data_IF_378879905111
#
_entry.id   IF_378879905111
#
_cell.length_a   1.000
_cell.length_b   1.000
_cell.length_c   1.000
_cell.angle_alpha   90.00
_cell.angle_beta   90.00
_cell.angle_gamma   90.00
#
_symmetry.space_group_name_H-M   'P 1'
#
loop_
_entity.id
_entity.type
_entity.pdbx_description
1 polymer ?
#
# COMPACT_ATOMS: atom_id res chain seq x y z
N UNK A 1 -2.02 3.28 -19.84
CA UNK A 1 -2.09 1.96 -19.43
C UNK A 1 -3.73 2.48 -18.67
N UNK A 2 -4.93 1.88 -19.61
CA UNK A 2 -6.33 1.96 -18.67
C UNK A 2 -6.47 1.00 -17.83
N UNK A 3 -6.25 -0.21 -18.07
CA UNK A 3 -6.81 -1.29 -17.71
C UNK A 3 -5.98 -1.95 -16.76
N UNK A 4 -4.68 -1.17 -16.84
CA UNK A 4 -3.72 -1.93 -15.75
C UNK A 4 -3.76 -0.78 -14.12
N UNK A 5 -3.82 0.14 -14.58
CA UNK A 5 -4.24 1.42 -13.42
C UNK A 5 -5.18 1.18 -12.45
N UNK A 6 -6.47 0.98 -13.33
CA UNK A 6 -7.54 0.11 -12.74
C UNK A 6 -7.49 -1.41 -11.75
N UNK A 7 -6.99 -2.01 -12.39
CA UNK A 7 -7.10 -3.43 -11.54
C UNK A 7 -5.84 -3.44 -10.71
N UNK A 8 -4.90 -2.63 -10.95
CA UNK A 8 -4.08 -2.61 -9.00
C UNK A 8 -4.85 -1.72 -8.23
N UNK A 9 -5.24 -0.34 -8.86
CA UNK A 9 -6.22 0.42 -8.36
C UNK A 9 -7.17 -0.29 -7.07
N UNK A 10 -7.65 -1.28 -7.48
CA UNK A 10 -8.81 -2.44 -7.06
C UNK A 10 -8.22 -3.17 -6.14
N UNK A 11 -6.91 -3.89 -6.40
CA UNK A 11 -6.14 -4.83 -5.55
C UNK A 11 -5.75 -4.48 -4.65
N UNK A 12 -4.87 -2.96 -4.44
CA UNK A 12 -4.52 -1.89 -3.50
C UNK A 12 -5.62 -1.98 -2.37
N UNK A 13 -7.13 -1.34 -3.21
CA UNK A 13 -8.14 -1.60 -2.10
C UNK A 13 -8.55 -2.65 -1.22
N UNK A 14 -8.44 -3.63 -2.00
CA UNK A 14 -8.62 -4.83 -1.53
C UNK A 14 -7.44 -5.58 -0.51
N UNK A 15 -6.79 -5.01 -0.49
CA UNK A 15 -5.22 -5.32 0.22
C UNK A 15 -5.22 -4.71 1.27
N UNK A 16 -5.76 -3.39 1.62
CA UNK A 16 -6.10 -2.13 2.44
C UNK A 16 -6.90 -2.85 3.33
N UNK A 17 -8.04 -3.19 3.10
CA UNK A 17 -9.05 -3.75 4.09
C UNK A 17 -8.61 -5.15 4.84
N UNK A 18 -7.84 -5.57 4.23
CA UNK A 18 -7.05 -7.05 4.92
C UNK A 18 -6.05 -6.44 5.89
N UNK A 19 -5.31 -5.26 5.41
CA UNK A 19 -4.13 -4.40 6.74
C UNK A 19 -4.83 -4.11 8.06
N UNK A 20 -6.15 -3.96 7.45
CA UNK A 20 -7.14 -2.90 8.58
C UNK A 20 -7.06 -4.00 9.40
N UNK A 21 -7.80 -4.87 9.17
CA UNK A 21 -7.87 -6.44 10.09
C UNK A 21 -7.14 -7.23 10.99
N UNK A 22 -5.96 -7.51 10.24
CA UNK A 22 -4.69 -7.76 10.81
C UNK A 22 -4.53 -6.23 11.61
N UNK A 23 -4.32 -5.09 11.47
CA UNK A 23 -4.10 -4.37 12.50
C UNK A 23 -4.85 -4.09 13.33
N UNK A 24 -5.80 -4.15 13.51
CA UNK A 24 -7.32 -4.55 14.33
C UNK A 24 -6.85 -5.62 15.35
N UNK A 25 -7.18 -6.43 14.50
CA UNK A 25 -6.98 -8.50 15.60
C UNK A 25 -5.77 -8.82 16.02
N UNK A 26 -4.45 -8.14 15.27
CA UNK A 26 -3.61 -8.63 15.61
C UNK A 26 -2.60 -7.37 16.81
N UNK A 27 -2.53 -6.40 16.34
CA UNK A 27 -2.39 -5.08 16.74
C UNK A 27 -2.89 -5.04 18.25
N UNK A 28 -3.91 -4.65 17.94
CA UNK A 28 -4.96 -4.03 19.30
C UNK A 28 -5.37 -5.05 19.68
N UNK A 29 -6.14 -6.00 19.64
CA UNK A 29 -7.07 -6.78 20.53
C UNK A 29 -6.00 -8.23 20.38
N UNK A 30 -4.79 -8.86 19.85
CA UNK A 30 -3.89 -9.41 20.20
C UNK A 30 -4.57 -11.06 19.85
N UNK A 31 -5.25 -11.01 19.38
CA UNK A 31 -6.29 -11.86 19.06
C UNK A 31 -5.36 -13.67 18.03
N UNK A 32 -4.83 -13.24 17.25
CA UNK A 32 -4.02 -13.49 16.49
C UNK A 32 -2.82 -13.32 16.30
N UNK A 33 -2.03 -12.54 16.83
CA UNK A 33 -0.40 -12.00 17.34
C UNK A 33 -0.57 -11.71 18.46
N UNK A 34 0.94 -11.56 18.98
CA UNK A 34 1.36 -11.13 20.52
C UNK A 34 1.19 -9.54 20.26
N UNK A 35 -0.04 -9.03 21.05
CA UNK A 35 -0.30 -7.57 21.47
C UNK A 35 0.38 -6.51 21.05
N UNK A 36 0.54 -5.70 19.90
CA UNK A 36 1.78 -4.75 20.15
C UNK A 36 0.59 -3.54 19.12
N UNK A 37 0.82 -2.61 20.03
CA UNK A 37 0.09 -1.20 20.03
C UNK A 37 0.37 -0.43 19.11
N UNK A 38 2.03 -0.66 18.72
CA UNK A 38 3.17 0.13 17.69
C UNK A 38 2.70 -0.42 16.57
N UNK A 39 2.62 -2.22 16.08
CA UNK A 39 2.34 -2.42 15.14
C UNK A 39 0.96 -2.42 14.63
N UNK A 40 -0.27 -2.06 15.34
CA UNK A 40 -1.35 -2.28 15.21
C UNK A 40 -1.29 -0.53 14.13
N UNK A 41 -0.63 0.25 15.24
CA UNK A 41 -1.27 1.47 14.69
C UNK A 41 -0.16 1.31 13.14
N UNK A 42 0.71 1.23 13.20
CA UNK A 42 1.37 1.15 11.73
C UNK A 42 0.53 0.24 10.31
N UNK A 43 0.07 -0.68 11.25
CA UNK A 43 -1.00 -1.23 9.98
C UNK A 43 -2.87 -0.64 9.58
N UNK A 44 -2.98 0.16 10.84
CA UNK A 44 -3.92 1.12 9.81
C UNK A 44 -3.13 2.27 9.38
N UNK A 45 -1.69 2.80 9.48
CA UNK A 45 -1.53 3.83 8.67
C UNK A 45 -1.33 3.46 7.25
N UNK A 46 -0.76 1.98 7.40
CA UNK A 46 -0.33 1.26 5.86
C UNK A 46 -1.96 0.87 5.29
N UNK A 47 -2.83 0.64 5.87
CA UNK A 47 -3.98 0.72 5.11
C UNK A 47 -4.53 1.64 4.51
N UNK A 48 -4.35 3.09 5.43
CA UNK A 48 -4.86 4.22 5.10
C UNK A 48 -4.15 4.73 3.48
N UNK A 49 -2.76 4.29 3.37
CA UNK A 49 -1.63 4.72 2.25
C UNK A 49 -2.31 4.23 1.29
N UNK A 50 -2.07 2.66 1.34
CA UNK A 50 -2.46 1.78 0.10
C UNK A 50 -4.14 2.01 -0.17
N UNK A 51 -4.74 2.69 0.30
CA UNK A 51 -6.29 2.84 -0.03
C UNK A 51 -6.31 4.22 -0.88
N UNK A 52 -5.31 5.28 -0.16
CA UNK A 52 -5.28 6.17 -0.93
C UNK A 52 -4.13 6.43 -2.36
N UNK A 53 -3.77 5.33 -2.44
CA UNK A 53 -2.91 5.25 -3.71
C UNK A 53 -3.97 4.30 -4.58
N UNK A 54 -4.73 3.06 -4.19
CA UNK A 54 -5.80 2.11 -4.91
C UNK A 54 -6.54 3.55 -5.68
N UNK A 55 -7.30 4.28 -4.79
CA UNK A 55 -8.48 5.61 -4.93
C UNK A 55 -7.52 6.37 -6.20
N UNK A 56 -6.09 7.04 -6.06
CA UNK A 56 -5.88 7.77 -7.18
C UNK A 56 -5.61 7.09 -8.11
N UNK A 57 -5.31 5.68 -8.24
CA UNK A 57 -4.68 4.90 -9.68
C UNK A 57 -6.26 4.10 -10.34
N UNK A 58 -7.64 4.22 -9.66
CA UNK A 58 -8.80 4.42 -10.04
C UNK A 58 -9.20 5.50 -10.75
N UNK A 59 -8.88 6.29 -10.48
CA UNK A 59 -9.77 7.85 -10.48
C UNK A 59 -8.46 8.56 -11.85
N UNK A 60 -7.09 8.16 -11.99
CA UNK A 60 -6.67 8.51 -13.11
C UNK A 60 -6.20 6.92 -14.07
N UNK A 61 -7.35 6.38 -13.74
CA UNK A 61 -7.53 5.38 -15.18
C UNK A 61 -7.23 5.48 -16.58
N UNK A 62 -8.09 6.73 -16.74
CA UNK A 62 -8.42 7.37 -18.19
C UNK A 62 -7.10 8.87 -17.99
N UNK A 63 -6.48 9.24 -17.46
CA UNK A 63 -5.36 9.65 -17.63
C UNK A 63 -4.21 9.32 -18.30
N UNK A 64 -4.31 10.35 -19.50
CA UNK A 64 -2.37 10.24 -19.79
C UNK A 64 -1.87 10.78 -19.18
N UNK A 65 -1.90 11.32 -18.34
CA UNK A 65 -0.71 12.06 -17.63
C UNK A 65 -0.39 10.66 -16.56
N UNK A 66 0.75 11.12 -16.14
CA UNK A 66 2.12 10.88 -15.38
C UNK A 66 1.54 10.67 -13.40
N UNK A 67 0.98 11.94 -13.62
CA UNK A 67 0.44 13.12 -12.16
C UNK A 67 -0.38 11.52 -10.82
N UNK A 68 -0.89 10.80 -11.50
CA UNK A 68 -1.65 9.29 -10.58
C UNK A 68 -0.03 8.68 -10.31
N UNK A 69 0.77 8.29 -10.90
CA UNK A 69 1.99 7.14 -10.78
C UNK A 69 2.74 8.32 -9.76
N UNK A 70 3.09 9.30 -10.09
CA UNK A 70 4.01 10.07 -9.37
C UNK A 70 3.42 10.09 -7.88
N UNK A 71 2.18 10.48 -7.74
CA UNK A 71 1.60 10.41 -6.57
C UNK A 71 0.89 8.94 -5.58
N UNK A 72 1.18 7.88 -6.37
CA UNK A 72 1.14 6.70 -5.77
C UNK A 72 2.53 5.97 -5.43
N UNK A 73 3.61 6.60 -6.66
CA UNK A 73 5.27 6.21 -6.00
C UNK A 73 5.52 6.99 -4.72
N UNK A 74 5.14 8.19 -4.26
CA UNK A 74 5.33 8.97 -3.72
C UNK A 74 4.58 8.45 -2.10
N UNK A 75 3.39 7.86 -2.12
CA UNK A 75 2.55 7.37 -0.95
C UNK A 75 2.99 5.71 -0.45
N UNK A 76 3.79 4.74 -1.85
CA UNK A 76 4.22 3.85 -1.64
C UNK A 76 5.39 4.19 -1.23
N UNK A 77 6.38 4.64 -1.24
CA UNK A 77 8.03 4.65 -0.71
C UNK A 77 7.62 5.11 0.87
N UNK A 78 6.83 6.15 1.19
CA UNK A 78 6.08 6.03 2.57
C UNK A 78 5.75 4.85 2.93
N UNK A 79 4.58 4.70 2.61
CA UNK A 79 4.34 3.21 3.17
C UNK A 79 5.70 2.15 3.13
N UNK A 80 6.15 1.84 1.97
CA UNK A 80 7.55 1.11 2.25
C UNK A 80 8.84 1.07 3.20
N UNK A 81 8.76 2.24 4.17
CA UNK A 81 9.62 2.69 4.77
C UNK A 81 8.86 2.61 6.39
N UNK A 82 7.44 2.83 6.07
CA UNK A 82 6.50 2.37 7.53
C UNK A 82 6.34 1.03 7.47
N UNK A 83 6.63 0.30 6.72
CA UNK A 83 6.38 -1.31 6.36
C UNK A 83 7.79 -2.39 6.83
N UNK A 84 8.88 -1.78 6.81
CA UNK A 84 10.03 -1.94 7.26
C UNK A 84 10.30 -1.64 8.68
N UNK A 85 9.45 -0.32 9.07
CA UNK A 85 9.56 -0.14 10.62
C UNK A 85 8.88 -1.08 11.47
N UNK A 86 7.69 -1.61 10.83
CA UNK A 86 6.55 -2.18 11.53
C UNK A 86 6.97 -3.68 11.34
N UNK A 87 8.23 -4.11 10.47
CA UNK A 87 8.97 -5.42 10.60
C UNK A 87 9.14 -5.67 11.61
N UNK A 88 10.08 -5.08 12.49
CA UNK A 88 10.61 -5.35 13.69
C UNK A 88 9.86 -5.36 14.58
N UNK A 89 8.39 -5.16 14.33
CA UNK A 89 7.29 -5.58 15.46
C UNK A 89 5.97 -6.78 15.67
N UNK A 90 6.15 -6.72 14.40
CA UNK A 90 4.91 -7.78 13.90
C UNK A 90 5.09 -8.73 12.25
N UNK A 91 6.23 -8.28 11.93
CA UNK A 91 6.78 -9.26 10.37
C UNK A 91 5.57 -8.53 9.15
N UNK A 92 5.46 -6.89 9.40
CA UNK A 92 4.79 -6.31 7.85
C UNK A 92 6.23 -5.98 7.20
N UNK A 93 7.36 -6.32 7.40
CA UNK A 93 8.29 -6.40 6.42
C UNK A 93 7.92 -6.40 5.14
N UNK A 94 7.15 -7.71 4.83
CA UNK A 94 6.41 -8.10 3.32
C UNK A 94 5.96 -7.18 2.71
N UNK A 95 5.11 -6.27 3.61
CA UNK A 95 3.94 -4.96 3.23
C UNK A 95 4.61 -4.13 3.22
N UNK A 96 5.95 -3.85 3.38
CA UNK A 96 6.48 -2.49 3.02
C UNK A 96 7.81 -2.96 1.98
N UNK A 97 7.72 -3.91 2.08
CA UNK A 97 8.85 -4.82 0.30
C UNK A 97 7.20 -4.91 -0.69
N UNK A 98 6.29 -5.15 -0.59
CA UNK A 98 5.33 -5.15 -1.68
C UNK A 98 5.12 -3.79 -1.88
N UNK A 99 4.79 -2.95 -0.82
CA UNK A 99 4.46 -1.73 -1.39
C UNK A 99 5.46 -0.90 -2.04
N UNK A 100 7.01 -1.06 -1.90
CA UNK A 100 7.86 -0.44 -3.20
C UNK A 100 8.22 -1.19 -4.02
N UNK A 101 7.36 -2.25 -4.11
CA UNK A 101 7.58 -2.94 -5.80
C UNK A 101 6.46 -2.24 -6.47
N UNK A 102 5.02 -2.25 -5.69
CA UNK A 102 4.04 -1.69 -6.39
C UNK A 102 4.33 -0.58 -7.11
N UNK A 103 4.92 0.68 -5.99
CA UNK A 103 5.17 1.82 -6.28
C UNK A 103 6.47 2.24 -7.46
N UNK A 104 7.59 1.47 -7.27
CA UNK A 104 8.44 1.78 -8.03
C UNK A 104 8.18 0.81 -9.75
N UNK A 105 7.68 0.20 -9.84
CA UNK A 105 7.54 -1.08 -10.60
C UNK A 105 6.01 -0.70 -11.66
N UNK A 106 5.43 0.40 -10.92
CA UNK A 106 4.56 0.77 -11.84
C UNK A 106 4.86 2.48 -12.35
N UNK A 107 5.41 2.46 -11.48
CA UNK A 107 6.52 3.86 -12.63
C UNK A 107 6.75 3.46 -13.96
N UNK A 108 8.28 2.79 -13.25
CA UNK A 108 9.24 2.17 -14.36
C UNK A 108 8.29 1.83 -15.60
N UNK A 109 7.17 0.83 -15.53
CA UNK A 109 6.29 0.44 -16.70
C UNK A 109 5.88 1.51 -16.77
N UNK A 110 5.08 2.39 -16.52
CA UNK A 110 4.39 3.41 -17.16
C UNK A 110 5.41 4.35 -17.96
N UNK A 111 6.92 4.94 -17.72
CA UNK A 111 7.74 5.62 -18.42
C UNK A 111 7.88 4.14 -19.53
N UNK A 112 8.03 3.13 -19.39
CA UNK A 112 8.80 2.36 -20.45
C UNK A 112 7.27 2.10 -21.43
N UNK A 113 6.31 2.19 -21.18
CA UNK A 113 5.20 1.86 -21.88
C UNK A 113 4.18 3.54 -22.60
N UNK A 114 4.66 4.55 -22.52
CA UNK A 114 4.94 6.04 -23.08
C UNK A 114 5.23 5.39 -24.81
#
# INVERSE_FOLDING_TARGET
>A
MRVTKLVIGILMIVYSVWLFIQGLLGGFLGIIAEKNMVAGIIGVLLCGLFMASGIVYVSTENSDGLGGDIASLAMMIVAGILGIIGGFYAGLIWTGILALVIGIGFFVWHLKTR
#
